data_IF_357474061149
#
_entry.id   IF_357474061149
#
_cell.length_a   1.000
_cell.length_b   1.000
_cell.length_c   1.000
_cell.angle_alpha   90.00
_cell.angle_beta   90.00
_cell.angle_gamma   90.00
#
_symmetry.space_group_name_H-M   'P 1'
#
loop_
_entity.id
_entity.type
_entity.pdbx_description
1 polymer ?
#
# COMPACT_ATOMS: atom_id res chain seq x y z
N UNK A 1 -7.66 -67.15 -32.33
CA UNK A 1 -7.36 -65.75 -31.69
C UNK A 1 -6.55 -65.41 -32.34
N UNK A 2 -6.56 -63.66 -32.66
CA UNK A 2 -6.35 -62.68 -31.85
C UNK A 2 -6.99 -61.77 -32.75
N UNK A 3 -7.64 -60.21 -31.93
CA UNK A 3 -8.46 -59.60 -33.08
C UNK A 3 -6.93 -58.75 -33.10
N UNK A 4 -6.89 -58.35 -34.53
CA UNK A 4 -6.36 -56.93 -34.74
C UNK A 4 -7.13 -55.50 -34.30
N UNK A 5 -5.96 -54.89 -33.05
CA UNK A 5 -6.98 -53.85 -32.68
C UNK A 5 -5.99 -52.46 -33.50
N UNK A 6 -7.00 -51.77 -33.69
CA UNK A 6 -6.75 -50.12 -34.68
C UNK A 6 -5.68 -49.71 -33.94
N UNK A 7 -4.84 -49.19 -34.89
CA UNK A 7 -3.76 -48.32 -34.31
C UNK A 7 -4.55 -46.83 -34.21
N UNK A 8 -4.39 -46.37 -32.68
CA UNK A 8 -5.29 -45.15 -32.50
C UNK A 8 -3.83 -44.36 -32.85
N UNK A 9 -3.66 -43.61 -33.84
CA UNK A 9 -2.68 -42.59 -33.93
C UNK A 9 -3.74 -40.85 -33.37
N UNK A 10 -2.80 -40.45 -32.56
CA UNK A 10 -3.17 -39.42 -31.84
C UNK A 10 -2.75 -38.10 -32.78
N UNK A 11 -3.80 -37.62 -33.15
CA UNK A 11 -3.43 -36.64 -34.37
C UNK A 11 -2.85 -34.92 -33.78
N UNK A 12 -2.53 -34.49 -32.54
CA UNK A 12 -2.84 -33.69 -31.75
C UNK A 12 -1.17 -33.43 -31.11
N UNK A 13 -0.01 -32.89 -31.54
CA UNK A 13 1.61 -32.46 -30.90
C UNK A 13 1.61 -31.21 -30.37
N UNK A 14 0.67 -30.15 -30.65
CA UNK A 14 0.36 -28.95 -30.25
C UNK A 14 -0.59 -28.27 -29.35
N UNK A 15 -0.23 -27.71 -28.71
CA UNK A 15 -1.74 -26.79 -27.18
C UNK A 15 -0.93 -25.83 -27.65
N UNK A 16 -2.14 -24.71 -28.23
CA UNK A 16 -1.78 -23.45 -28.09
C UNK A 16 -1.88 -22.74 -26.47
N UNK A 17 -1.83 -22.39 -25.58
CA UNK A 17 -1.65 -21.96 -24.40
C UNK A 17 -1.09 -20.35 -24.24
N UNK A 18 -2.27 -19.79 -24.20
CA UNK A 18 -2.15 -18.56 -23.70
C UNK A 18 -2.57 -17.92 -22.29
N UNK A 19 -1.33 -17.39 -21.66
CA UNK A 19 -0.93 -17.04 -20.44
C UNK A 19 -1.34 -15.17 -20.35
N UNK A 20 -1.98 -14.99 -19.68
CA UNK A 20 -2.23 -13.44 -19.88
C UNK A 20 -1.60 -12.89 -18.77
N UNK A 21 -0.59 -11.68 -19.32
CA UNK A 21 0.41 -10.77 -18.37
C UNK A 21 -0.34 -9.72 -18.08
N UNK A 22 -0.29 -9.53 -16.55
CA UNK A 22 -0.81 -8.11 -16.26
C UNK A 22 0.80 -7.34 -16.35
N UNK A 23 0.24 -5.83 -16.92
CA UNK A 23 1.20 -5.24 -16.91
C UNK A 23 1.68 -4.26 -15.41
N UNK A 24 2.48 -4.16 -14.60
CA UNK A 24 2.53 -3.60 -13.37
C UNK A 24 3.09 -1.98 -13.84
N UNK A 25 2.93 -1.18 -13.07
CA UNK A 25 3.42 0.22 -12.91
C UNK A 25 3.41 0.51 -11.63
N UNK A 26 4.34 1.82 -11.53
CA UNK A 26 4.74 2.11 -9.91
C UNK A 26 4.01 3.65 -10.12
N UNK A 27 3.16 4.37 -9.03
CA UNK A 27 2.72 5.31 -8.60
C UNK A 27 3.56 6.41 -7.31
N UNK A 28 3.26 7.27 -7.50
CA UNK A 28 3.33 8.24 -6.24
C UNK A 28 2.47 9.32 -6.06
N UNK A 29 2.13 9.18 -4.60
CA UNK A 29 1.55 11.10 -3.90
C UNK A 29 2.31 11.22 -2.96
N UNK A 30 1.86 12.66 -2.61
CA UNK A 30 2.07 13.35 -1.19
C UNK A 30 0.89 13.54 -0.77
N UNK A 31 1.01 12.41 0.27
CA UNK A 31 -0.83 12.41 0.95
C UNK A 31 -0.57 13.31 2.76
N UNK A 32 -1.36 13.98 2.93
CA UNK A 32 -1.47 14.39 4.57
C UNK A 32 -1.21 13.27 5.13
N UNK A 33 -1.10 13.77 6.50
CA UNK A 33 -1.41 12.45 7.89
C UNK A 33 -2.00 13.42 8.66
N UNK A 34 -3.32 12.88 9.15
CA UNK A 34 -3.98 12.99 10.13
C UNK A 34 -3.42 12.96 11.60
N UNK A 35 -3.41 13.55 12.73
CA UNK A 35 -3.35 13.75 14.23
C UNK A 35 -4.66 13.58 14.52
N UNK A 36 -4.59 11.59 15.48
CA UNK A 36 -5.77 11.20 15.98
C UNK A 36 -5.69 11.22 17.59
N UNK A 37 -5.81 12.58 18.00
CA UNK A 37 -5.88 12.64 19.29
C UNK A 37 -6.84 12.55 19.96
N UNK A 38 -6.95 11.82 21.00
CA UNK A 38 -8.40 11.93 22.13
C UNK A 38 -7.87 12.92 23.11
N UNK A 39 -6.33 13.61 23.62
CA UNK A 39 -6.60 14.27 24.76
C UNK A 39 -6.87 16.03 24.46
N UNK A 40 -7.66 16.63 24.31
CA UNK A 40 -8.09 18.00 23.93
C UNK A 40 -7.06 18.90 23.92
N UNK A 41 -6.44 18.90 25.68
CA UNK A 41 -5.31 20.02 26.46
C UNK A 41 -4.28 19.78 25.11
N UNK A 42 -3.31 18.67 24.19
CA UNK A 42 -2.23 18.92 23.91
C UNK A 42 -2.90 19.71 22.44
N UNK A 43 -1.81 20.37 21.89
CA UNK A 43 -1.73 20.53 20.51
C UNK A 43 -0.38 20.06 19.84
N UNK A 44 -1.12 19.02 19.10
CA UNK A 44 0.50 18.28 18.45
C UNK A 44 0.17 18.99 16.99
N UNK A 45 1.50 18.89 16.57
CA UNK A 45 2.20 19.04 15.15
C UNK A 45 3.22 18.26 14.35
N UNK A 46 2.46 17.65 13.46
CA UNK A 46 3.62 16.34 13.23
C UNK A 46 4.17 17.05 11.88
N UNK A 47 5.57 16.98 12.03
CA UNK A 47 6.54 16.93 10.99
C UNK A 47 7.23 16.20 10.16
N UNK A 48 7.41 15.86 8.86
CA UNK A 48 6.79 16.87 7.71
C UNK A 48 4.88 16.46 8.03
N UNK A 49 4.01 17.37 7.35
CA UNK A 49 2.51 17.23 7.48
C UNK A 49 1.98 16.58 6.12
N UNK A 50 2.93 15.89 5.10
CA UNK A 50 2.82 15.44 4.03
C UNK A 50 3.75 14.40 4.33
N UNK A 51 3.69 13.03 3.31
CA UNK A 51 4.50 12.10 3.31
C UNK A 51 4.23 11.52 2.07
N UNK A 52 5.10 10.59 1.23
CA UNK A 52 5.29 10.40 0.04
C UNK A 52 4.48 8.70 0.26
N UNK A 53 3.82 8.80 -0.48
CA UNK A 53 3.08 7.03 -0.86
C UNK A 53 3.60 6.68 -1.92
N UNK A 54 3.90 5.35 -2.23
CA UNK A 54 4.60 4.78 -3.57
C UNK A 54 4.05 3.30 -3.77
N UNK A 55 3.47 3.36 -4.82
CA UNK A 55 2.46 1.97 -4.98
C UNK A 55 3.01 1.15 -5.82
N UNK A 56 2.54 0.10 -6.35
CA UNK A 56 2.36 -0.38 -7.15
C UNK A 56 0.88 -1.17 -7.17
N UNK A 57 0.35 -1.09 -9.22
CA UNK A 57 -0.48 -1.85 -9.61
C UNK A 57 -0.38 -2.10 -11.07
N UNK A 58 -1.29 -2.94 -11.08
CA UNK A 58 -1.81 -2.69 -12.60
C UNK A 58 -1.64 -1.49 -13.93
N UNK A 59 -1.44 -2.12 -14.48
CA UNK A 59 -1.50 -0.47 -16.05
C UNK A 59 -3.15 -0.42 -15.88
N UNK A 60 -4.33 -1.11 -15.66
CA UNK A 60 -5.84 -1.01 -15.94
C UNK A 60 -6.09 -0.15 -14.33
N UNK A 61 -5.48 -0.53 -13.32
CA UNK A 61 -5.67 0.12 -12.64
C UNK A 61 -5.28 1.27 -11.85
N UNK A 62 -4.64 1.94 -12.73
CA UNK A 62 -3.06 2.29 -12.53
C UNK A 62 -3.94 4.24 -12.58
N UNK A 63 -4.92 4.91 -13.64
CA UNK A 63 -5.49 6.16 -13.42
C UNK A 63 -6.90 5.89 -12.76
N UNK A 64 -6.80 5.35 -11.97
CA UNK A 64 -8.31 4.95 -10.80
C UNK A 64 -8.14 5.17 -9.72
N UNK A 65 -6.67 5.27 -9.06
CA UNK A 65 -6.12 5.24 -8.08
C UNK A 65 -6.00 7.31 -8.41
N UNK A 66 -6.66 7.57 -7.16
CA UNK A 66 -6.35 8.94 -6.44
C UNK A 66 -5.42 9.26 -5.30
N UNK A 67 -5.42 10.45 -4.73
CA UNK A 67 -4.60 10.69 -3.74
C UNK A 67 -5.59 10.71 -2.26
N UNK A 68 -6.78 10.95 -2.44
CA UNK A 68 -7.94 10.74 -1.53
C UNK A 68 -8.55 9.20 -1.13
N UNK A 69 -7.48 8.25 -2.03
CA UNK A 69 -7.87 6.86 -1.77
C UNK A 69 -7.12 6.47 -0.34
N UNK A 70 -6.12 7.31 -0.24
CA UNK A 70 -5.37 7.00 0.85
C UNK A 70 -5.75 7.80 2.13
N UNK A 71 -6.11 7.18 2.97
CA UNK A 71 -6.19 8.00 4.43
C UNK A 71 -4.49 7.59 5.32
N UNK A 72 -4.01 8.43 6.02
CA UNK A 72 -2.57 8.02 6.79
C UNK A 72 -2.72 9.43 8.01
N UNK A 73 -2.94 8.46 9.24
CA UNK A 73 -2.66 9.08 10.16
C UNK A 73 -1.81 8.71 11.09
N UNK A 74 -1.53 9.45 12.34
CA UNK A 74 -0.28 8.96 13.45
C UNK A 74 -1.97 9.37 15.13
N UNK A 75 -1.56 8.67 16.20
CA UNK A 75 -2.12 8.39 16.99
C UNK A 75 -1.73 8.79 18.73
N UNK A 76 -2.24 9.69 19.33
CA UNK A 76 -1.93 10.04 20.14
C UNK A 76 -0.94 9.28 21.60
N UNK A 77 -1.61 8.04 21.79
CA UNK A 77 -1.06 6.67 22.51
C UNK A 77 0.10 6.61 22.19
N UNK A 78 0.67 6.99 20.98
CA UNK A 78 2.37 6.58 20.95
C UNK A 78 2.89 7.82 21.24
N UNK A 79 2.51 8.91 22.04
CA UNK A 79 3.14 10.30 22.05
C UNK A 79 3.67 9.58 23.70
N UNK A 80 4.62 9.36 23.57
CA UNK A 80 5.69 8.94 25.46
C UNK A 80 6.24 9.96 25.42
N UNK A 81 5.67 11.11 26.28
CA UNK A 81 6.23 12.19 26.91
C UNK A 81 7.19 12.07 27.72
N UNK A 82 7.25 10.60 29.01
CA UNK A 82 7.92 10.08 29.60
C UNK A 82 9.49 9.46 28.97
N UNK A 83 9.46 9.40 27.84
CA UNK A 83 10.74 8.75 27.22
C UNK A 83 11.43 10.13 26.63
N UNK A 84 12.63 9.96 26.71
CA UNK A 84 13.68 10.07 26.51
C UNK A 84 14.05 10.80 24.51
N UNK A 85 14.15 12.07 24.13
CA UNK A 85 13.64 12.71 23.21
C UNK A 85 14.79 12.07 22.15
N UNK A 86 14.69 11.75 20.56
CA UNK A 86 13.98 12.14 19.76
C UNK A 86 13.25 10.88 19.88
N UNK A 87 12.09 11.04 20.19
CA UNK A 87 10.91 10.08 19.62
C UNK A 87 10.28 10.21 18.31
N UNK A 88 10.30 9.51 17.64
CA UNK A 88 9.10 9.41 15.95
C UNK A 88 7.91 8.57 16.15
N UNK A 89 6.96 9.11 15.54
CA UNK A 89 5.54 8.71 15.85
C UNK A 89 5.60 7.59 14.26
N UNK A 90 4.74 6.46 14.32
CA UNK A 90 4.52 5.75 13.41
C UNK A 90 3.41 5.95 12.56
N UNK A 91 3.54 6.15 10.81
CA UNK A 91 2.31 6.26 10.12
C UNK A 91 1.66 5.27 10.22
N UNK A 92 0.24 5.28 10.16
CA UNK A 92 -0.52 4.52 9.94
C UNK A 92 -1.43 4.78 9.43
N UNK A 93 -2.28 3.76 8.47
CA UNK A 93 -3.10 3.45 7.06
C UNK A 93 -4.60 3.58 7.76
N UNK A 94 -5.58 4.05 7.43
CA UNK A 94 -7.16 3.81 7.73
C UNK A 94 -7.25 3.62 6.39
N UNK A 95 -7.20 3.89 5.47
CA UNK A 95 -7.19 3.67 3.91
C UNK A 95 -6.75 3.60 2.69
N UNK A 96 -6.54 2.70 1.91
CA UNK A 96 -5.99 2.31 0.81
C UNK A 96 -6.59 1.54 -0.22
N UNK A 97 -6.60 1.67 -1.52
CA UNK A 97 -7.15 0.61 -2.76
C UNK A 97 -6.83 -0.83 -2.00
N UNK A 98 -8.22 -1.94 -2.16
CA UNK A 98 -7.42 -3.17 -2.30
C UNK A 98 -6.38 -3.67 -3.22
N UNK A 99 -6.85 -3.44 -4.56
CA UNK A 99 -6.12 -3.80 -5.38
C UNK A 99 -4.70 -3.16 -5.82
N UNK A 100 -4.14 -2.78 -4.85
CA UNK A 100 -2.41 -2.46 -4.96
C UNK A 100 -1.93 -3.62 -4.23
N UNK A 101 -0.40 -4.06 -5.49
CA UNK A 101 0.40 -5.11 -5.07
C UNK A 101 1.07 -4.89 -4.62
N UNK A 102 1.70 -3.62 -4.58
CA UNK A 102 2.74 -3.14 -3.05
C UNK A 102 2.36 -1.78 -2.81
N UNK A 103 2.59 -1.34 -1.65
CA UNK A 103 2.48 0.34 -0.92
C UNK A 103 3.57 0.33 -0.01
N UNK A 104 4.18 1.51 -0.12
CA UNK A 104 5.06 1.97 1.01
C UNK A 104 5.03 3.19 1.26
N UNK A 105 5.37 4.26 2.46
CA UNK A 105 4.96 5.29 3.30
C UNK A 105 6.70 5.94 2.96
N UNK A 106 6.96 6.88 2.85
CA UNK A 106 8.49 7.40 3.18
C UNK A 106 8.03 8.67 3.38
N UNK A 107 8.75 9.29 4.74
CA UNK A 107 9.20 8.71 5.82
C UNK A 107 7.63 7.91 6.07
N UNK A 108 8.24 6.45 6.78
CA UNK A 108 7.01 5.72 7.08
C UNK A 108 7.10 6.22 9.07
N UNK A 109 7.69 7.05 9.75
CA UNK A 109 7.85 7.58 10.74
C UNK A 109 8.21 9.57 10.87
N UNK A 110 7.48 10.32 11.44
CA UNK A 110 7.17 11.49 11.92
C UNK A 110 7.81 12.03 13.28
N UNK A 111 8.29 13.22 13.01
CA UNK A 111 8.70 13.89 14.08
C UNK A 111 7.76 14.65 14.58
N UNK A 112 7.41 15.07 15.71
CA UNK A 112 5.98 16.23 16.20
C UNK A 112 6.57 17.29 17.33
N UNK A 113 6.19 18.09 17.64
CA UNK A 113 6.10 18.81 18.15
C UNK A 113 4.75 18.97 18.82
N UNK A 114 4.89 18.92 20.75
CA UNK A 114 3.51 19.21 21.50
C UNK A 114 3.57 20.81 22.09
N UNK A 115 2.97 21.50 21.69
CA UNK A 115 2.43 22.91 22.47
C UNK A 115 0.97 22.66 23.75
N UNK A 116 1.31 22.81 24.75
CA UNK A 116 0.81 22.87 26.33
C UNK A 116 -0.18 24.52 26.05
#
# INVERSE_FOLDING_TARGET
MRKNTPNINYSHHKVQLTVPVNQITEGTFQVPVDVRSNVPEYKITIIPSKVKVVYQTTLNNFESIDTSDFQLYVEDQDFDTTLSYPQKLPVRVSQKPAFLNHFKIMPDRLNFLIKQ
#
